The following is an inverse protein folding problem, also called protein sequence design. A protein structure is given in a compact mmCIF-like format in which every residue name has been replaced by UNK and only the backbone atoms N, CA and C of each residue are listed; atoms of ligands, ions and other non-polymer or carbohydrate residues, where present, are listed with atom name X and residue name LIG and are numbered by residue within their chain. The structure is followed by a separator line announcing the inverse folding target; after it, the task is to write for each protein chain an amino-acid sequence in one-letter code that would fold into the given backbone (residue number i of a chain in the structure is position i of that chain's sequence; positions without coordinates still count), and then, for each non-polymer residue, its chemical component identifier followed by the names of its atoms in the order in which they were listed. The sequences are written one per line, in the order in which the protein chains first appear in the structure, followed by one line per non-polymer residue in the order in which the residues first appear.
data_IF_835677209092
#
_entry.id   IF_835677209092
#
_cell.length_a   1.000
_cell.length_b   1.000
_cell.length_c   1.000
_cell.angle_alpha   90.00
_cell.angle_beta   90.00
_cell.angle_gamma   90.00
#
_symmetry.space_group_name_H-M   'P 1'
#
loop_
_entity.id
_entity.type
_entity.pdbx_description
1 polymer ?
#
# COMPACT_ATOMS: atom_id res chain seq x y z
N UNK A 1 24.03 -21.59 -9.89
CA UNK A 1 22.71 -20.64 -9.86
C UNK A 1 23.23 -19.38 -8.92
N UNK A 2 23.69 -18.43 -9.61
CA UNK A 2 23.87 -17.27 -8.94
C UNK A 2 22.33 -16.78 -7.56
N UNK A 3 22.96 -16.97 -6.74
CA UNK A 3 21.88 -16.57 -5.30
C UNK A 3 21.55 -15.47 -5.50
N UNK A 4 20.82 -14.49 -6.38
CA UNK A 4 20.26 -12.84 -6.32
C UNK A 4 20.07 -12.40 -5.15
N UNK A 5 20.81 -12.55 -4.21
CA UNK A 5 20.53 -12.55 -2.71
C UNK A 5 20.25 -10.72 -2.58
N UNK A 6 19.06 -10.54 -3.25
CA UNK A 6 18.45 -8.95 -2.75
C UNK A 6 18.72 -8.92 -1.18
N UNK A 7 19.19 -7.78 -1.04
CA UNK A 7 18.88 -6.88 0.56
C UNK A 7 17.53 -6.61 0.51
N UNK A 8 17.19 -7.08 1.70
CA UNK A 8 16.13 -6.32 2.75
C UNK A 8 15.76 -4.76 2.20
N UNK A 9 16.76 -4.18 2.57
CA UNK A 9 16.24 -2.86 2.03
C UNK A 9 17.07 -2.37 0.81
N UNK A 10 17.31 -2.83 -0.05
CA UNK A 10 17.90 -2.40 -1.48
C UNK A 10 16.52 -1.78 -2.10
N UNK A 11 16.10 -0.52 -1.52
CA UNK A 11 15.22 0.50 -1.69
C UNK A 11 15.83 0.60 -3.19
N UNK A 12 13.81 0.65 -4.25
CA UNK A 12 14.80 1.84 -5.24
C UNK A 12 14.85 3.40 -5.46
N UNK A 13 15.58 3.64 -4.70
CA UNK A 13 16.12 5.23 -4.28
C UNK A 13 16.88 5.76 -4.90
N UNK A 14 16.84 6.65 -5.64
CA UNK A 14 18.30 7.97 -5.65
C UNK A 14 19.05 7.89 -4.34
N UNK A 15 20.29 8.73 -4.61
CA UNK A 15 21.03 9.05 -3.96
C UNK A 15 20.36 10.28 -2.96
N UNK A 16 19.73 11.16 -3.63
CA UNK A 16 19.33 12.39 -3.45
C UNK A 16 18.19 11.80 -2.46
N UNK A 17 16.82 11.38 -2.39
CA UNK A 17 16.29 10.85 -2.34
C UNK A 17 16.27 10.08 -1.10
N UNK A 18 17.31 9.32 -0.80
CA UNK A 18 18.07 8.62 0.40
C UNK A 18 18.13 9.77 1.63
N UNK A 19 18.93 10.52 1.23
CA UNK A 19 19.72 12.09 1.63
C UNK A 19 18.60 13.05 2.36
N UNK A 20 17.49 13.27 1.43
CA UNK A 20 16.52 13.62 1.74
C UNK A 20 15.43 13.07 3.27
N UNK A 21 15.60 11.69 3.38
CA UNK A 21 14.77 10.79 4.15
C UNK A 21 15.95 10.86 5.52
N UNK A 22 16.92 10.67 5.18
CA UNK A 22 17.98 10.90 6.37
C UNK A 22 17.97 11.88 6.70
N UNK A 23 17.81 12.99 6.11
CA UNK A 23 18.01 14.39 7.28
C UNK A 23 16.51 14.45 7.96
N UNK A 24 15.63 14.29 7.33
CA UNK A 24 14.31 14.45 7.75
C UNK A 24 14.07 13.55 9.02
N UNK A 25 14.57 12.08 8.89
CA UNK A 25 14.63 10.95 10.02
C UNK A 25 15.07 11.80 11.65
N UNK A 26 16.58 12.46 10.66
CA UNK A 26 17.33 13.46 12.07
C UNK A 26 17.11 14.68 12.77
N UNK A 27 16.10 15.45 11.64
CA UNK A 27 15.30 16.67 12.23
C UNK A 27 13.77 16.03 12.56
N UNK A 28 13.07 15.35 12.92
CA UNK A 28 11.78 14.51 13.06
C UNK A 28 11.53 14.95 14.33
N UNK A 29 10.88 15.83 14.69
CA UNK A 29 10.12 15.98 16.29
C UNK A 29 8.32 15.49 15.92
N UNK A 30 8.33 14.52 17.28
CA UNK A 30 6.76 14.53 17.10
C UNK A 30 6.71 12.81 17.74
N UNK A 31 4.96 12.06 17.06
CA UNK A 31 5.10 10.55 18.00
C UNK A 31 5.97 9.70 16.96
N UNK A 32 6.90 8.94 17.99
CA UNK A 32 7.96 7.72 17.19
C UNK A 32 7.30 6.88 16.10
N UNK A 33 5.99 6.27 16.88
CA UNK A 33 5.32 4.92 15.82
C UNK A 33 4.96 6.00 14.96
N UNK A 34 4.73 6.89 14.57
CA UNK A 34 4.24 8.01 13.52
C UNK A 34 5.54 7.80 12.22
N UNK A 35 7.12 7.97 13.04
CA UNK A 35 8.25 7.80 11.84
C UNK A 35 8.23 6.34 11.64
N UNK A 36 7.87 5.09 12.39
CA UNK A 36 8.41 4.11 12.06
C UNK A 36 7.16 3.20 11.37
N UNK A 37 6.00 3.95 10.91
CA UNK A 37 4.66 3.95 9.87
C UNK A 37 4.92 4.05 8.66
N UNK A 38 5.41 6.04 8.57
CA UNK A 38 6.22 6.35 7.64
C UNK A 38 7.18 5.13 6.93
N UNK A 39 8.14 5.02 7.80
CA UNK A 39 9.11 4.59 7.08
C UNK A 39 8.86 2.74 6.61
N UNK A 40 7.97 2.33 7.54
CA UNK A 40 7.02 0.97 6.94
C UNK A 40 6.39 1.09 5.72
N UNK A 41 5.68 2.28 5.13
CA UNK A 41 4.75 2.64 4.74
C UNK A 41 6.26 2.93 3.19
N UNK A 42 7.39 3.12 3.31
CA UNK A 42 7.99 3.26 2.25
C UNK A 42 7.95 2.04 1.49
N UNK A 43 8.68 1.19 2.44
CA UNK A 43 9.21 -0.21 2.37
C UNK A 43 8.01 -0.98 2.10
N UNK A 44 6.94 -1.29 2.30
CA UNK A 44 5.47 -1.62 1.78
C UNK A 44 5.53 -1.25 0.08
N UNK A 45 5.57 0.01 0.05
CA UNK A 45 5.08 0.75 -1.43
C UNK A 45 6.35 0.12 -2.40
N UNK A 46 7.47 -0.24 -2.01
CA UNK A 46 8.61 -0.95 -3.12
C UNK A 46 8.12 -2.00 -3.14
N UNK A 47 7.73 -2.88 -2.33
CA UNK A 47 7.16 -4.21 -2.37
C UNK A 47 5.69 -4.99 -2.84
N UNK A 48 4.60 -3.27 -2.97
CA UNK A 48 3.58 -3.74 -2.88
C UNK A 48 2.86 -2.50 -3.66
N UNK A 49 3.52 -1.42 -4.48
CA UNK A 49 3.21 -0.70 -4.97
C UNK A 49 2.61 0.48 -4.28
N UNK A 50 2.59 2.01 -4.90
CA UNK A 50 1.14 2.87 -4.14
C UNK A 50 0.29 2.94 -3.99
N UNK A 51 -0.13 2.42 -5.31
CA UNK A 51 -1.62 1.41 -5.12
C UNK A 51 -2.36 1.07 -3.76
N UNK A 52 -1.56 -0.03 -3.38
CA UNK A 52 -1.95 -0.61 -2.12
C UNK A 52 -1.67 0.20 -0.85
N UNK A 53 -0.78 1.04 -0.58
CA UNK A 53 -0.50 2.15 0.00
C UNK A 53 -1.85 2.92 0.42
N UNK A 54 -2.54 3.35 -0.68
CA UNK A 54 -3.60 4.51 -0.78
C UNK A 54 -4.76 3.25 0.07
N UNK A 55 -4.60 2.01 -0.30
CA UNK A 55 -6.08 1.55 -0.18
C UNK A 55 -5.72 1.08 2.03
N UNK A 56 -4.62 0.98 1.66
CA UNK A 56 -4.13 0.73 3.34
C UNK A 56 -4.40 1.66 4.01
N UNK A 57 -4.37 2.98 3.85
CA UNK A 57 -3.82 4.71 4.72
C UNK A 57 -4.85 5.18 4.16
N UNK A 58 -5.49 6.14 4.85
CA UNK A 58 -6.96 7.00 4.90
C UNK A 58 -5.78 8.55 3.84
N UNK A 59 -6.64 8.84 3.27
CA UNK A 59 -5.26 10.15 2.40
C UNK A 59 -4.66 11.16 3.48
N UNK A 60 -5.46 11.58 4.28
CA UNK A 60 -4.52 12.65 5.65
C UNK A 60 -3.07 10.77 6.25
N UNK A 61 -3.47 10.52 6.21
CA UNK A 61 -2.03 9.02 7.15
C UNK A 61 -1.27 9.53 5.87
N UNK A 62 -1.67 8.96 4.66
CA UNK A 62 -0.61 8.72 3.40
C UNK A 62 0.03 10.16 3.12
N UNK A 63 -0.61 11.38 2.81
CA UNK A 63 0.38 12.46 2.71
C UNK A 63 1.08 12.92 3.70
N UNK A 64 0.71 12.21 5.49
CA UNK A 64 1.29 12.55 6.52
C UNK A 64 2.78 11.91 6.69
N UNK A 65 2.60 11.10 6.17
CA UNK A 65 3.92 9.92 5.67
C UNK A 65 4.73 10.75 4.76
N UNK A 66 3.96 11.02 3.77
CA UNK A 66 5.06 11.67 2.31
C UNK A 66 5.69 12.93 2.99
N UNK A 67 4.45 13.76 3.80
CA UNK A 67 5.53 14.54 4.39
C UNK A 67 6.75 14.78 5.38
N UNK A 68 6.24 13.02 6.20
CA UNK A 68 7.32 13.08 7.42
C UNK A 68 8.52 12.81 6.83
N UNK A 69 8.83 11.96 5.49
CA UNK A 69 9.97 11.42 4.79
C UNK A 69 10.33 12.75 3.81
N UNK A 70 9.79 13.45 2.99
CA UNK A 70 9.88 14.86 2.02
C UNK A 70 10.06 13.98 0.86
N UNK A 71 8.99 13.15 0.35
CA UNK A 71 8.81 12.32 -1.00
C UNK A 71 7.38 12.27 -0.92
N UNK A 72 7.00 12.23 -2.39
CA UNK A 72 5.81 11.28 -2.39
C UNK A 72 6.10 9.86 -2.90
N UNK A 73 5.37 9.12 -2.60
CA UNK A 73 5.39 7.62 -2.66
C UNK A 73 5.09 7.47 -4.49
N UNK A 74 4.61 8.05 -5.47
CA UNK A 74 4.31 8.08 -5.99
C UNK A 74 5.38 7.93 -7.54
N UNK A 75 6.47 8.85 -6.72
CA UNK A 75 7.75 9.23 -7.36
C UNK A 75 8.52 8.13 -7.46
N UNK A 76 8.45 6.77 -5.84
CA UNK A 76 9.85 6.45 -5.41
C UNK A 76 9.21 4.62 -5.78
N UNK A 77 8.07 4.69 -5.62
CA UNK A 77 7.61 3.34 -5.97
C UNK A 77 6.64 2.93 -6.71
N UNK A 78 6.70 1.71 -6.97
CA UNK A 78 5.91 0.84 -8.50
C UNK A 78 4.52 1.72 -7.86
N UNK A 79 3.90 1.27 -9.25
CA UNK A 79 2.52 1.93 -8.98
C UNK A 79 1.53 0.55 -8.67
N UNK A 80 2.18 -0.56 -8.86
CA UNK A 80 1.87 -2.02 -8.80
C UNK A 80 3.05 -2.83 -8.95
N UNK A 81 2.78 -4.17 -7.85
CA UNK A 81 3.97 -4.89 -8.30
C UNK A 81 3.34 -6.14 -8.21
N UNK A 82 3.83 -7.60 -8.86
CA UNK A 82 3.11 -9.02 -8.49
C UNK A 82 2.52 -9.22 -7.35
N UNK A 83 3.13 -8.58 -5.86
CA UNK A 83 2.36 -8.90 -4.52
C UNK A 83 0.87 -7.73 -4.45
N UNK A 84 0.89 -6.68 -4.87
CA UNK A 84 -0.05 -6.09 -5.05
C UNK A 84 -1.27 -6.90 -5.72
N UNK A 85 -0.97 -8.15 -6.48
CA UNK A 85 -2.20 -8.89 -7.15
C UNK A 85 -2.46 -10.08 -6.52
N UNK A 86 -1.47 -10.85 -6.16
CA UNK A 86 -1.53 -12.05 -5.33
C UNK A 86 -1.56 -11.73 -3.56
N UNK A 87 -1.30 -10.44 -2.74
CA UNK A 87 -1.39 -10.41 -1.83
C UNK A 87 -2.05 -9.56 -1.11
N UNK A 88 -2.37 -8.58 -1.79
CA UNK A 88 -3.90 -7.29 -1.43
C UNK A 88 -5.18 -8.00 -1.27
N UNK A 89 -5.78 -7.98 -0.71
CA UNK A 89 -7.21 -8.44 -0.60
C UNK A 89 -7.61 -7.18 -0.93
N UNK A 90 -7.72 -5.86 -0.65
CA UNK A 90 -8.04 -4.57 -0.90
C UNK A 90 -8.34 -4.21 -2.50
N UNK A 91 -6.75 -4.30 -3.17
CA UNK A 91 -6.36 -4.33 -4.20
C UNK A 91 -7.20 -4.97 -5.39
N UNK A 92 -7.20 -6.93 -4.80
CA UNK A 92 -7.46 -7.37 -5.23
C UNK A 92 -9.36 -7.49 -5.52
N UNK A 93 -10.05 -6.84 -4.83
CA UNK A 93 -11.46 -6.60 -4.98
C UNK A 93 -11.69 -5.37 -5.72
N UNK A 94 -10.29 -4.31 -5.78
CA UNK A 94 -11.02 -3.13 -6.88
C UNK A 94 -10.62 -3.41 -7.94
N UNK A 95 -9.24 -4.09 -8.23
CA UNK A 95 -9.57 -4.68 -9.93
C UNK A 95 -10.82 -5.14 -10.08
N UNK A 96 -11.53 -6.18 -9.47
CA UNK A 96 -12.46 -6.52 -9.67
C UNK A 96 -13.92 -6.08 -10.25
N UNK A 97 -13.67 -4.77 -9.22
CA UNK A 97 -14.90 -4.08 -9.65
C UNK A 97 -15.15 -2.82 -10.26
N UNK A 98 -13.95 -2.86 -11.20
CA UNK A 98 -13.25 -1.61 -11.72
C UNK A 98 -13.21 -0.31 -10.90
N UNK A 99 -12.77 -0.31 -9.75
CA UNK A 99 -13.34 0.93 -8.96
C UNK A 99 -12.87 1.20 -7.78
N UNK A 100 -11.32 1.64 -8.30
CA UNK A 100 -9.98 1.64 -7.32
C UNK A 100 -10.43 3.14 -6.77
N UNK A 101 -10.39 4.28 -7.76
CA UNK A 101 -10.39 5.69 -6.55
C UNK A 101 -11.79 5.35 -5.76
N UNK A 102 -13.16 5.03 -6.34
CA UNK A 102 -14.02 4.80 -5.19
C UNK A 102 -13.75 4.18 -3.62
N UNK A 103 -13.02 3.20 -4.10
CA UNK A 103 -12.45 2.56 -2.98
C UNK A 103 -11.74 2.93 -1.68
N UNK A 104 -10.72 3.78 -2.33
CA UNK A 104 -9.52 4.72 -1.71
C UNK A 104 -10.28 6.03 -1.01
N UNK A 105 -11.51 6.62 -1.74
CA UNK A 105 -12.30 7.61 -1.01
C UNK A 105 -13.08 7.13 -0.24
N UNK A 106 -13.23 5.54 -0.35
CA UNK A 106 -14.52 5.11 0.59
C UNK A 106 -15.53 5.15 0.19
N UNK A 107 -15.95 5.76 -0.84
CA UNK A 107 -17.36 5.72 -1.41
C UNK A 107 -17.85 4.31 -1.90
N UNK A 108 -16.94 3.47 -1.79
CA UNK A 108 -17.27 2.19 -1.61
C UNK A 108 -16.99 1.65 -0.61
N UNK A 109 -17.22 0.37 0.29
CA UNK A 109 -16.83 -0.05 1.58
C UNK A 109 -16.41 -1.09 0.96
N UNK A 110 -15.17 -1.39 1.29
CA UNK A 110 -14.77 -2.66 1.03
C UNK A 110 -13.71 -3.09 2.53
N UNK A 111 -14.19 -4.67 3.22
CA UNK A 111 -14.28 -5.16 4.23
C UNK A 111 -12.70 -5.97 4.03
N UNK A 112 -12.19 -5.37 4.68
CA UNK A 112 -10.83 -6.02 5.02
C UNK A 112 -9.87 -5.90 4.02
N UNK A 113 -9.95 -4.26 4.17
CA UNK A 113 -9.27 -3.72 2.76
C UNK A 113 -7.84 -3.83 2.62
N UNK A 114 -7.67 -3.96 4.20
CA UNK A 114 -6.00 -3.48 4.93
C UNK A 114 -5.32 -5.24 4.70
N UNK A 115 -5.66 -6.25 4.47
CA UNK A 115 -5.81 -7.37 4.89
C UNK A 115 -4.58 -8.02 3.67
N UNK A 116 -3.47 -8.30 4.34
CA UNK A 116 -2.54 -9.00 3.62
C UNK A 116 -2.71 -10.37 3.82
N UNK A 117 -2.89 -11.49 2.78
CA UNK A 117 -2.65 -12.99 2.88
C UNK A 117 -1.80 -13.39 1.99
N UNK A 118 -2.12 -15.12 1.64
CA UNK A 118 -1.50 -15.80 0.27
C UNK A 118 -2.74 -15.72 -0.64
N UNK A 119 -2.58 -15.68 -1.91
CA UNK A 119 -3.30 -15.71 -3.23
C UNK A 119 -4.32 -16.34 -3.09
N UNK A 120 -4.23 -18.00 -2.51
CA UNK A 120 -5.58 -18.43 -2.20
C UNK A 120 -6.40 -18.09 -1.82
N UNK A 121 -6.06 -17.49 -0.11
CA UNK A 121 -7.58 -16.66 0.96
C UNK A 121 -7.57 -15.26 0.18
N UNK A 122 -6.43 -14.49 -0.91
CA UNK A 122 -7.34 -13.41 -1.04
C UNK A 122 -8.48 -14.05 -2.32
N UNK A 123 -8.41 -14.61 -3.22
CA UNK A 123 -9.64 -15.36 -3.89
C UNK A 123 -10.70 -15.91 -3.51
N UNK A 124 -10.67 -15.91 -2.02
CA UNK A 124 -11.92 -16.81 -0.83
C UNK A 124 -12.22 -15.21 -1.47
N UNK A 125 -11.67 -13.93 -0.15
CA UNK A 125 -11.74 -12.92 -0.44
C UNK A 125 -12.84 -12.17 -0.90
N UNK A 126 -12.35 -11.93 -2.48
CA UNK A 126 -12.57 -11.20 -3.56
C UNK A 126 -13.85 -11.86 -3.98
N UNK A 127 -14.21 -13.47 -3.94
CA UNK A 127 -15.62 -14.04 -4.49
C UNK A 127 -16.40 -13.61 -3.09
N UNK A 128 -15.88 -13.61 -1.59
CA UNK A 128 -17.27 -13.73 -0.70
C UNK A 128 -17.67 -12.41 -1.14
N UNK A 129 -16.84 -10.99 -1.25
CA UNK A 129 -17.16 -10.13 -1.47
C UNK A 129 -18.03 -9.69 -2.84
N UNK A 130 -18.31 -10.43 -3.32
CA UNK A 130 -18.78 -10.48 -4.90
C UNK A 130 -20.26 -10.74 -4.38
N UNK A 131 -19.89 -12.18 -3.56
CA UNK A 131 -21.29 -12.70 -3.17
C UNK A 131 -22.43 -11.76 -2.33
N UNK A 132 -21.66 -11.14 -1.17
CA UNK A 132 -22.45 -10.26 -0.18
C UNK A 132 -23.05 -9.33 -1.15
N UNK A 133 -22.24 -8.41 -2.29
CA UNK A 133 -22.75 -7.23 -2.84
C UNK A 133 -23.99 -7.77 -3.98
N UNK A 134 -24.25 -9.02 -4.57
CA UNK A 134 -24.90 -8.80 -5.19
C UNK A 134 -26.41 -9.18 -4.83
N UNK A 135 -26.52 -9.80 -3.46
CA UNK A 135 -27.19 -10.15 -2.23
C UNK A 135 -27.77 -9.09 -2.06
N UNK A 136 -27.33 -7.92 -1.39
CA UNK A 136 -27.74 -6.54 -1.31
C UNK A 136 -28.37 -5.83 -2.66
N UNK A 137 -28.03 -6.18 -3.73
CA UNK A 137 -28.45 -5.58 -5.14
C UNK A 137 -30.00 -6.07 -5.24
N UNK A 138 -30.19 -6.98 -4.95
CA UNK A 138 -32.14 -7.70 -4.70
C UNK A 138 -33.07 -7.31 -4.10
N UNK A 139 -32.95 -6.57 -2.84
CA UNK A 139 -33.50 -6.14 -1.88
C UNK A 139 -33.79 -4.17 -2.12
#
# INVERSE_FOLDING_TARGET
METNQRKLFDLNLSEEQEQIILKNIKEFRGVGTTLESALGALIMGQYFGWRVLKILHNPLTYRRYEKILGLNFQDVCPETTGYSETKSVGYAITQKIGSFWAVVMGKRKVEDKGLIENQGEVEKHVTKHIADNAEEGKK
#
